data_IF_019005270825
#
_entry.id   IF_019005270825
#
_cell.length_a   1.000
_cell.length_b   1.000
_cell.length_c   1.000
_cell.angle_alpha   90.00
_cell.angle_beta   90.00
_cell.angle_gamma   90.00
#
_symmetry.space_group_name_H-M   'P 1'
#
loop_
_entity.id
_entity.type
_entity.pdbx_description
1 polymer ?
#
# COMPACT_ATOMS: atom_id res chain seq x y z
N UNK A 1 15.92 -2.79 -13.38
CA UNK A 1 14.88 -3.29 -12.73
C UNK A 1 14.39 -3.05 -11.12
N UNK A 2 14.94 -2.26 -11.08
CA UNK A 2 14.59 -1.17 -9.64
C UNK A 2 13.31 -0.31 -9.30
N UNK A 3 13.07 -0.05 -10.47
CA UNK A 3 11.77 1.10 -11.20
C UNK A 3 10.88 -0.09 -11.80
N UNK A 4 10.85 -0.95 -12.28
CA UNK A 4 10.08 -2.12 -12.32
C UNK A 4 9.36 -2.97 -11.03
N UNK A 5 10.08 -3.03 -9.75
CA UNK A 5 9.92 -3.82 -8.92
C UNK A 5 8.96 -2.89 -7.70
N UNK A 6 9.70 -1.54 -8.04
CA UNK A 6 8.77 -0.50 -7.21
C UNK A 6 7.79 0.20 -7.77
N UNK A 7 7.58 0.01 -8.99
CA UNK A 7 5.69 -0.40 -9.93
C UNK A 7 5.04 -1.59 -9.12
N UNK A 8 6.04 -2.35 -9.38
CA UNK A 8 5.23 -3.98 -9.55
C UNK A 8 4.90 -4.84 -8.21
N UNK A 9 5.46 -4.21 -6.95
CA UNK A 9 5.32 -4.96 -5.47
C UNK A 9 3.85 -4.65 -5.16
N UNK A 10 3.52 -3.88 -6.00
CA UNK A 10 2.17 -4.66 -5.94
C UNK A 10 1.06 -4.91 -4.43
N UNK A 11 0.21 -3.91 -4.67
CA UNK A 11 -1.15 -3.92 -4.64
C UNK A 11 -1.58 -2.50 -5.43
N UNK A 12 -1.36 -2.37 -6.60
CA UNK A 12 -1.92 -1.49 -7.85
C UNK A 12 -1.26 -0.62 -8.33
N UNK A 13 -0.41 -0.88 -8.16
CA UNK A 13 1.23 0.21 -8.89
C UNK A 13 1.54 1.57 -8.07
N UNK A 14 1.74 2.31 -8.77
CA UNK A 14 1.66 3.90 -7.94
C UNK A 14 0.30 4.64 -7.53
N UNK A 15 -0.29 4.09 -7.62
CA UNK A 15 -1.71 3.69 -7.32
C UNK A 15 -1.90 2.94 -6.04
N UNK A 16 -1.63 2.24 -5.80
CA UNK A 16 -1.79 1.20 -4.65
C UNK A 16 -1.42 1.10 -3.55
N UNK A 17 -1.30 0.36 -2.52
CA UNK A 17 -0.81 0.71 -1.13
C UNK A 17 0.64 -0.13 -0.94
N UNK A 18 0.95 -0.85 -2.57
CA UNK A 18 1.94 -1.97 -2.06
C UNK A 18 3.10 -1.23 -1.54
N UNK A 19 3.81 0.37 -1.53
CA UNK A 19 4.64 0.89 -1.19
C UNK A 19 4.76 0.73 0.44
N UNK A 20 3.45 1.46 0.67
CA UNK A 20 3.38 1.40 2.41
C UNK A 20 3.71 -0.09 3.27
N UNK A 21 3.00 -1.30 2.35
CA UNK A 21 3.25 -2.40 2.84
C UNK A 21 4.13 -2.71 3.25
N UNK A 22 5.17 -2.51 1.93
CA UNK A 22 6.90 -3.33 1.76
C UNK A 22 7.69 -2.26 2.78
N UNK A 23 7.17 -1.04 3.06
CA UNK A 23 7.83 -0.52 4.13
C UNK A 23 7.78 -1.04 5.66
N UNK A 24 6.51 -1.38 5.91
CA UNK A 24 6.60 -2.46 7.10
C UNK A 24 6.51 -3.33 6.78
N UNK A 25 6.97 -4.08 5.63
CA UNK A 25 8.14 -5.59 6.19
C UNK A 25 9.28 -5.44 6.20
N UNK A 26 9.76 -4.34 5.17
CA UNK A 26 11.62 -4.19 4.92
C UNK A 26 12.18 -3.29 6.76
N UNK A 27 10.94 -2.32 7.47
CA UNK A 27 11.28 -1.44 8.37
C UNK A 27 11.14 -2.06 9.64
N UNK A 28 9.85 -2.30 9.78
CA UNK A 28 9.26 -3.16 11.17
C UNK A 28 9.14 -4.65 10.83
N UNK A 29 9.65 -5.20 9.98
CA UNK A 29 10.55 -6.75 9.91
C UNK A 29 8.86 -7.08 10.36
N UNK A 30 7.59 -7.27 9.46
CA UNK A 30 6.32 -7.07 10.00
C UNK A 30 6.25 -8.63 8.56
N UNK A 31 5.45 -9.44 9.26
CA UNK A 31 5.08 -10.68 7.92
C UNK A 31 4.19 -9.55 7.05
N UNK A 32 3.70 -10.67 6.10
CA UNK A 32 2.61 -9.63 4.93
C UNK A 32 1.58 -9.58 5.31
N UNK A 33 0.71 -10.65 5.80
CA UNK A 33 -0.63 -10.29 6.89
C UNK A 33 -0.84 -9.46 7.97
N UNK A 34 0.69 -9.23 8.61
CA UNK A 34 0.59 -8.13 9.34
C UNK A 34 0.78 -6.97 8.89
N UNK A 35 1.30 -6.61 7.98
CA UNK A 35 1.84 -5.57 7.55
C UNK A 35 0.85 -4.52 7.08
N UNK A 36 0.39 -5.54 5.68
CA UNK A 36 -1.24 -5.04 5.46
C UNK A 36 -2.54 -4.99 5.98
N UNK A 37 -2.63 -5.72 7.53
CA UNK A 37 -3.56 -5.13 8.19
C UNK A 37 -3.44 -4.06 9.04
N UNK A 38 -1.60 -3.37 9.06
CA UNK A 38 -1.72 -2.41 9.70
C UNK A 38 -1.99 -1.09 9.14
N UNK A 39 -1.02 -1.31 7.54
CA UNK A 39 -1.59 -0.34 5.87
C UNK A 39 -3.00 0.30 6.32
N UNK A 40 -3.64 -1.06 6.44
CA UNK A 40 -5.39 -0.97 6.07
C UNK A 40 -5.67 0.17 7.37
N UNK A 41 -5.75 -0.70 8.28
CA UNK A 41 -5.82 0.23 9.66
C UNK A 41 -5.60 1.93 9.92
N UNK A 42 -4.31 2.18 9.43
CA UNK A 42 -3.76 3.15 9.13
C UNK A 42 -4.29 4.34 7.91
N UNK A 43 -4.67 3.58 7.07
CA UNK A 43 -5.65 4.46 5.70
C UNK A 43 -7.05 4.41 6.22
N UNK A 44 -7.73 3.30 6.75
CA UNK A 44 -9.03 3.56 7.65
C UNK A 44 -9.97 2.84 6.48
N UNK A 45 -9.16 2.06 5.56
CA UNK A 45 -9.88 1.19 4.65
C UNK A 45 -10.01 -0.52 5.01
N UNK A 46 -10.47 -1.18 4.30
CA UNK A 46 -10.34 -2.65 4.35
C UNK A 46 -9.09 -3.11 3.81
N UNK A 47 -9.00 -4.49 3.94
CA UNK A 47 -7.26 -5.25 3.18
C UNK A 47 -7.52 -5.18 1.87
N UNK A 48 -8.78 -5.31 1.01
CA UNK A 48 -8.93 -6.24 0.11
C UNK A 48 -8.95 -4.69 -0.86
N UNK A 49 -9.37 -3.62 0.15
CA UNK A 49 -9.10 -2.14 -1.14
C UNK A 49 -7.75 -1.74 -1.04
N UNK A 50 -6.80 -2.28 -0.29
CA UNK A 50 -5.35 -1.70 -0.79
C UNK A 50 -5.26 -1.97 -1.68
N UNK A 51 -5.32 -2.89 -2.97
CA UNK A 51 -5.44 -3.65 -3.97
C UNK A 51 -6.12 -2.57 -5.20
N UNK A 52 -7.26 -2.08 -4.43
CA UNK A 52 -8.21 -0.74 -5.28
C UNK A 52 -7.52 0.20 -5.95
N UNK A 53 -7.09 0.73 -6.95
CA UNK A 53 -6.52 1.37 -7.48
C UNK A 53 -7.58 3.11 -7.97
N UNK A 54 -8.84 2.37 -7.54
CA UNK A 54 -9.82 3.59 -7.57
C UNK A 54 -9.72 4.39 -5.86
N UNK A 55 -10.15 3.09 -4.80
CA UNK A 55 -9.98 3.47 -3.55
C UNK A 55 -8.58 4.35 -3.39
N UNK A 56 -7.72 3.35 -3.59
CA UNK A 56 -6.24 4.19 -3.23
C UNK A 56 -5.90 5.56 -3.71
N UNK A 57 -6.78 5.66 -5.10
CA UNK A 57 -6.35 7.02 -5.59
C UNK A 57 -7.44 7.87 -4.68
N UNK A 58 -8.34 7.88 -4.04
CA UNK A 58 -9.11 8.80 -3.55
C UNK A 58 -8.66 8.80 -1.92
N UNK A 59 -8.28 7.68 -1.44
CA UNK A 59 -7.07 8.07 -0.08
C UNK A 59 -6.30 8.78 -0.14
N UNK A 60 -5.26 8.50 -1.22
CA UNK A 60 -4.28 9.24 -1.30
C UNK A 60 -4.36 10.66 -1.79
N UNK A 61 -4.95 11.48 -2.39
CA UNK A 61 -5.94 12.31 -2.43
C UNK A 61 -6.52 13.00 -1.73
N UNK A 62 -7.02 12.49 -0.71
CA UNK A 62 -7.84 12.98 0.86
C UNK A 62 -6.39 13.33 1.50
N UNK A 63 -5.89 12.30 1.51
CA UNK A 63 -4.38 12.84 2.25
C UNK A 63 -3.31 13.37 2.04
N UNK A 64 -3.39 14.04 0.72
CA UNK A 64 -2.41 14.93 -0.42
C UNK A 64 -1.15 13.92 -0.67
N UNK A 65 -0.90 12.81 -0.88
CA UNK A 65 0.10 11.71 -1.12
C UNK A 65 0.01 11.33 -1.89
N UNK A 66 -0.45 12.31 -3.13
CA UNK A 66 -0.65 11.72 -4.33
C UNK A 66 0.38 13.01 -5.15
#
# INVERSE_FOLDING_TARGET
MAITHAQASGMGGMRGAGDLVARMQMSKGMRIEEAKAYVAKKLLVGIEDLTDPVIMNEVRTDLGIG
#
